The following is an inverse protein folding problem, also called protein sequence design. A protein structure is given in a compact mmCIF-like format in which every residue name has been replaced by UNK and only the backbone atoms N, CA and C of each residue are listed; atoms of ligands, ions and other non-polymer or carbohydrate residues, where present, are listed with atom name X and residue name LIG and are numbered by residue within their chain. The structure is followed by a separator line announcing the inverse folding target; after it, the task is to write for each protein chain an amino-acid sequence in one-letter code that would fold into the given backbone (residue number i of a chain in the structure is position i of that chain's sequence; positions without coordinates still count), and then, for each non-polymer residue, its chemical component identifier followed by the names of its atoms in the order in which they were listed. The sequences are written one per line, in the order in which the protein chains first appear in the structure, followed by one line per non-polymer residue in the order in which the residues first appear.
data_IF_317964715824
#
_entry.id   IF_317964715824
#
_cell.length_a   1.000
_cell.length_b   1.000
_cell.length_c   1.000
_cell.angle_alpha   90.00
_cell.angle_beta   90.00
_cell.angle_gamma   90.00
#
_symmetry.space_group_name_H-M   'P 1'
#
loop_
_entity.id
_entity.type
_entity.pdbx_description
1 polymer ?
#
# COMPACT_ATOMS: atom_id res chain seq x y z
N UNK A 1 6.16 -5.51 -11.73
CA UNK A 1 5.31 -5.51 -12.24
C UNK A 1 3.61 -6.05 -11.59
N UNK A 2 3.01 -4.96 -12.03
CA UNK A 2 1.30 -5.10 -11.51
C UNK A 2 0.71 -6.44 -11.63
N UNK A 3 -0.07 -6.85 -10.44
CA UNK A 3 -0.60 -8.01 -10.66
C UNK A 3 -1.73 -8.60 -11.62
N UNK A 4 -1.93 -7.14 -11.92
CA UNK A 4 -2.91 -7.37 -13.52
C UNK A 4 -1.98 -7.25 -14.79
N UNK A 5 -1.11 -7.84 -14.70
CA UNK A 5 -0.19 -7.06 -16.05
C UNK A 5 0.10 -6.06 -16.46
N UNK A 6 -0.39 -4.92 -16.12
CA UNK A 6 -0.88 -3.76 -16.54
C UNK A 6 0.41 -2.83 -16.18
N UNK A 7 0.94 -2.18 -17.29
CA UNK A 7 2.47 -0.83 -17.18
C UNK A 7 1.89 -0.09 -16.74
N UNK A 8 2.85 1.12 -16.71
CA UNK A 8 2.58 2.11 -16.13
C UNK A 8 2.03 3.03 -16.97
N UNK A 9 2.19 2.68 -18.27
CA UNK A 9 1.42 3.64 -19.61
C UNK A 9 0.38 3.33 -20.02
N UNK A 10 -0.44 1.77 -19.33
CA UNK A 10 -1.51 1.41 -19.71
C UNK A 10 -2.73 2.53 -19.86
N UNK A 11 -3.55 2.67 -20.65
CA UNK A 11 -4.47 3.64 -20.41
C UNK A 11 -5.80 2.90 -20.97
N UNK A 12 -6.90 3.33 -20.29
CA UNK A 12 -8.19 2.78 -20.56
C UNK A 12 -9.20 3.85 -21.30
N UNK A 13 -10.38 3.64 -21.78
CA UNK A 13 -11.63 4.57 -22.28
C UNK A 13 -11.83 5.54 -21.44
N UNK A 14 -12.28 6.77 -21.86
CA UNK A 14 -12.86 7.84 -20.69
C UNK A 14 -14.60 7.57 -20.23
N UNK A 15 -15.03 6.57 -21.24
CA UNK A 15 -16.35 6.10 -20.72
C UNK A 15 -16.56 4.59 -20.66
N UNK A 16 -17.72 4.20 -19.70
CA UNK A 16 -17.82 2.97 -19.14
C UNK A 16 -17.84 2.24 -20.20
N UNK A 17 -17.88 1.12 -20.67
CA UNK A 17 -18.36 0.29 -21.32
C UNK A 17 -19.19 -1.38 -20.82
N UNK A 18 -19.58 -2.01 -21.67
CA UNK A 18 -19.82 -3.16 -21.31
C UNK A 18 -18.72 -4.25 -21.16
N UNK A 19 -18.62 -5.12 -19.45
CA UNK A 19 -18.10 -6.19 -19.31
C UNK A 19 -16.09 -5.17 -19.51
N UNK A 20 -16.14 -3.97 -18.43
CA UNK A 20 -15.03 -3.14 -18.35
C UNK A 20 -14.67 -3.51 -16.61
N UNK A 21 -13.27 -2.84 -16.32
CA UNK A 21 -13.19 -2.97 -15.46
C UNK A 21 -12.78 -1.29 -15.10
N UNK A 22 -12.55 -0.93 -14.12
CA UNK A 22 -12.44 0.37 -13.85
C UNK A 22 -10.13 0.40 -13.66
N UNK A 23 -10.04 1.21 -14.37
CA UNK A 23 -8.19 1.02 -14.37
C UNK A 23 -8.04 3.02 -13.58
N UNK A 24 -6.72 2.61 -12.18
CA UNK A 24 -6.64 3.74 -11.52
C UNK A 24 -5.05 3.65 -12.20
N UNK A 25 -4.81 4.73 -12.87
CA UNK A 25 -3.30 4.65 -12.96
C UNK A 25 -2.99 6.13 -12.56
N UNK A 26 -1.94 6.63 -12.56
CA UNK A 26 -1.20 8.14 -12.23
C UNK A 26 -1.99 9.11 -13.15
N UNK A 27 -3.15 9.07 -14.19
CA UNK A 27 -3.74 9.83 -14.88
C UNK A 27 -5.06 10.12 -14.12
N UNK A 28 -5.79 9.36 -12.96
CA UNK A 28 -6.70 8.86 -12.81
C UNK A 28 -7.63 7.79 -13.00
N UNK A 29 -8.53 7.33 -13.31
CA UNK A 29 -9.53 6.51 -13.20
C UNK A 29 -10.21 6.51 -14.71
N UNK A 30 -10.05 5.45 -15.50
CA UNK A 30 -10.53 5.06 -16.89
C UNK A 30 -11.48 3.43 -16.82
N UNK A 31 -11.84 2.98 -18.32
CA UNK A 31 -12.16 1.90 -18.09
C UNK A 31 -11.37 0.80 -19.01
N UNK A 32 -11.52 -0.73 -18.77
CA UNK A 32 -10.54 -1.51 -19.27
C UNK A 32 -11.19 -2.61 -19.80
N UNK A 33 -10.96 -3.10 -20.83
CA UNK A 33 -11.88 -4.67 -21.12
C UNK A 33 -11.37 -5.37 -20.06
N UNK A 34 -11.99 -6.59 -19.61
CA UNK A 34 -11.74 -7.10 -18.69
C UNK A 34 -10.62 -8.76 -19.06
N UNK A 35 -10.98 -8.39 -20.11
CA UNK A 35 -9.75 -9.59 -21.05
C UNK A 35 -8.69 -9.31 -21.02
N UNK A 36 -8.49 -7.95 -21.04
CA UNK A 36 -7.14 -7.35 -21.04
C UNK A 36 -5.99 -7.47 -19.57
N UNK A 37 -6.84 -8.04 -18.64
CA UNK A 37 -6.40 -8.15 -17.56
C UNK A 37 -5.99 -9.38 -16.71
N UNK A 38 -4.85 -9.47 -16.51
CA UNK A 38 -4.31 -10.69 -15.71
C UNK A 38 -4.53 -11.27 -14.61
N UNK A 39 -4.99 -12.42 -13.48
CA UNK A 39 -5.09 -12.48 -12.35
C UNK A 39 -6.62 -12.12 -12.33
N UNK A 40 -7.62 -11.81 -13.13
CA UNK A 40 -8.94 -12.08 -13.39
C UNK A 40 -9.67 -12.13 -11.53
N UNK A 41 -9.23 -13.44 -10.88
CA UNK A 41 -9.61 -13.60 -9.37
C UNK A 41 -9.56 -12.46 -8.29
N UNK A 42 -8.45 -11.91 -8.52
CA UNK A 42 -8.38 -10.47 -8.26
C UNK A 42 -9.36 -9.38 -8.51
N UNK A 43 -9.88 -9.23 -9.05
CA UNK A 43 -11.20 -8.25 -9.38
C UNK A 43 -11.62 -8.01 -8.54
N UNK A 44 -12.67 -9.12 -8.36
CA UNK A 44 -13.52 -9.06 -7.52
C UNK A 44 -13.06 -8.98 -5.46
N UNK A 45 -11.88 -8.83 -5.74
CA UNK A 45 -11.88 -8.78 -3.99
C UNK A 45 -11.53 -7.44 -4.01
N UNK A 46 -11.37 -6.79 -2.61
CA UNK A 46 -10.68 -5.73 -2.23
C UNK A 46 -9.28 -6.05 -2.08
N UNK A 47 -8.53 -4.66 -2.71
CA UNK A 47 -7.12 -4.93 -2.80
C UNK A 47 -6.63 -3.45 -2.17
N UNK A 48 -5.23 -3.61 -0.84
CA UNK A 48 -4.70 -2.83 -0.78
C UNK A 48 -3.21 -2.28 -1.17
N UNK A 49 -3.44 -0.95 -0.96
CA UNK A 49 -1.80 -1.23 -2.32
C UNK A 49 -1.04 0.40 -1.66
N UNK A 50 0.19 0.53 -2.29
CA UNK A 50 0.94 1.94 -2.30
C UNK A 50 1.44 2.43 -3.22
N UNK A 51 1.69 3.45 -3.33
CA UNK A 51 2.77 3.66 -4.55
C UNK A 51 3.73 3.31 -4.55
N UNK A 52 4.17 2.58 -5.75
CA UNK A 52 5.61 2.51 -6.13
C UNK A 52 6.88 2.90 -5.38
N UNK A 53 6.88 4.93 -5.81
CA UNK A 53 7.67 5.49 -5.20
C UNK A 53 7.87 5.73 -4.11
N UNK A 54 9.14 5.34 -2.91
CA UNK A 54 9.08 6.12 -2.17
C UNK A 54 8.86 7.82 -1.77
N UNK A 55 8.29 8.45 -0.98
CA UNK A 55 8.04 9.60 -0.93
C UNK A 55 9.16 10.36 -0.44
N UNK A 56 10.08 9.76 0.71
CA UNK A 56 10.98 10.35 1.22
C UNK A 56 12.57 10.47 0.26
N UNK A 57 12.39 9.72 -0.80
CA UNK A 57 13.61 9.36 -1.61
C UNK A 57 13.59 10.11 -3.29
N UNK A 58 12.42 10.33 -3.07
CA UNK A 58 11.27 10.96 -4.63
C UNK A 58 11.56 12.79 -4.48
N UNK A 59 12.04 13.50 -3.60
CA UNK A 59 12.37 14.64 -3.79
C UNK A 59 10.70 15.48 -3.48
N UNK A 60 9.63 15.06 -2.93
CA UNK A 60 8.75 15.20 -2.70
C UNK A 60 8.00 15.73 -1.46
N UNK A 61 8.67 15.11 -0.23
CA UNK A 61 8.85 15.44 1.11
C UNK A 61 10.09 16.05 2.09
N UNK A 62 10.85 16.45 1.78
CA UNK A 62 11.65 16.84 2.28
C UNK A 62 11.07 18.27 3.52
N UNK A 63 10.50 17.00 4.05
CA UNK A 63 10.13 17.71 5.74
C UNK A 63 11.16 18.29 6.40
N UNK A 64 11.30 19.53 7.14
CA UNK A 64 11.67 20.11 7.92
C UNK A 64 11.95 19.37 9.40
N UNK A 65 11.10 18.30 9.55
CA UNK A 65 11.27 18.28 10.96
C UNK A 65 12.10 16.69 10.72
N UNK A 66 12.96 16.00 9.77
CA UNK A 66 13.49 15.12 9.42
C UNK A 66 12.86 13.72 9.88
N UNK A 67 11.13 13.64 9.68
CA UNK A 67 10.73 12.52 9.83
C UNK A 67 10.50 11.51 9.01
N UNK A 68 10.10 10.31 8.42
CA UNK A 68 9.67 10.01 7.25
C UNK A 68 8.49 9.33 7.22
N UNK A 69 7.79 9.37 5.98
CA UNK A 69 6.82 9.10 5.48
C UNK A 69 7.03 7.04 4.98
N UNK A 70 7.94 6.84 4.57
CA UNK A 70 8.32 5.50 4.25
C UNK A 70 7.54 5.03 3.16
N UNK A 71 6.34 4.97 2.90
CA UNK A 71 5.41 5.06 1.60
C UNK A 71 4.62 6.10 1.33
N UNK A 72 3.95 6.29 -0.05
CA UNK A 72 3.14 7.01 0.14
C UNK A 72 1.43 6.77 0.79
N UNK A 73 0.47 7.18 0.93
CA UNK A 73 -0.76 7.11 1.56
C UNK A 73 -1.18 5.59 0.80
N UNK A 74 -1.78 4.61 1.92
CA UNK A 74 -2.27 3.15 2.02
C UNK A 74 -3.99 3.36 1.28
N UNK A 75 -3.79 2.77 0.23
CA UNK A 75 -5.41 2.96 -0.47
C UNK A 75 -6.02 1.71 -0.25
N UNK A 76 -7.05 1.93 -0.60
CA UNK A 76 -8.20 0.91 -0.82
C UNK A 76 -8.78 0.63 -1.63
N UNK A 77 -8.80 -0.33 -2.76
CA UNK A 77 -9.05 -0.51 -3.78
C UNK A 77 -10.57 -1.25 -4.09
N UNK A 78 -11.73 -1.27 -4.37
CA UNK A 78 -12.88 -1.57 -4.67
C UNK A 78 -12.90 -2.77 -5.66
N UNK A 79 -14.01 -3.79 -5.33
CA UNK A 79 -14.04 -4.50 -6.34
C UNK A 79 -14.58 -4.14 -7.64
N UNK A 80 -13.90 -4.86 -8.86
CA UNK A 80 -14.40 -4.55 -10.15
C UNK A 80 -12.60 -2.82 -10.23
N UNK A 81 -11.96 -2.59 -8.99
CA UNK A 81 -10.95 -1.78 -9.59
C UNK A 81 -9.75 -2.58 -9.88
N UNK A 82 -8.51 -2.09 -10.50
CA UNK A 82 -7.58 -2.56 -11.32
C UNK A 82 -6.88 -1.61 -11.53
N UNK A 83 -5.08 -1.85 -10.72
CA UNK A 83 -4.27 -1.17 -11.00
C UNK A 83 -3.28 -1.10 -11.74
N UNK A 84 -2.62 -0.10 -12.45
CA UNK A 84 -1.04 -0.43 -13.19
C UNK A 84 -0.04 -0.72 -12.07
N UNK A 85 1.29 -0.56 -12.67
CA UNK A 85 2.38 -0.66 -11.81
C UNK A 85 3.04 0.44 -11.38
N UNK A 86 1.94 1.40 -11.16
CA UNK A 86 2.23 2.73 -10.99
C UNK A 86 1.93 2.43 -9.05
N UNK A 87 1.54 1.28 -8.62
CA UNK A 87 0.66 0.52 -7.12
C UNK A 87 1.06 -0.66 -6.98
N UNK A 88 1.69 -0.96 -5.67
CA UNK A 88 2.13 -1.68 -5.83
C UNK A 88 0.83 -2.26 -4.63
N UNK A 89 0.29 -3.41 -5.04
CA UNK A 89 -0.54 -4.36 -4.44
C UNK A 89 -0.66 -5.41 -2.88
N UNK A 90 -0.60 -4.91 -1.83
CA UNK A 90 0.34 -5.13 -1.06
C UNK A 90 -0.27 -6.63 0.07
N UNK A 91 -1.98 -6.57 -0.04
CA UNK A 91 -3.30 -7.78 -0.09
C UNK A 91 -4.50 -7.58 -0.78
N UNK A 92 -5.29 -8.99 -0.83
CA UNK A 92 -6.20 -9.04 -1.54
C UNK A 92 -7.28 -9.66 -0.71
N UNK A 93 -8.55 -8.97 -0.22
CA UNK A 93 -9.33 -9.74 0.51
C UNK A 93 -10.99 -9.95 0.22
N UNK A 94 -11.77 -10.64 0.84
CA UNK A 94 -12.78 -10.97 0.44
C UNK A 94 -14.24 -10.07 0.66
N UNK A 95 -13.41 -9.16 1.88
CA UNK A 95 -14.41 -7.87 2.28
C UNK A 95 -13.43 -6.96 2.77
N UNK A 96 -14.26 -5.89 3.14
CA UNK A 96 -13.76 -4.52 2.77
C UNK A 96 -13.23 -4.30 4.31
N UNK A 97 -14.11 -5.12 5.77
CA UNK A 97 -13.81 -5.09 6.98
C UNK A 97 -12.07 -5.47 7.46
N UNK A 98 -11.98 -6.57 6.49
CA UNK A 98 -10.24 -7.57 6.73
C UNK A 98 -9.30 -6.57 5.90
N UNK A 99 -9.71 -5.75 4.41
CA UNK A 99 -9.14 -4.87 3.83
C UNK A 99 -8.96 -3.51 4.89
N UNK A 100 -9.77 -2.87 5.37
CA UNK A 100 -9.76 -1.83 6.47
C UNK A 100 -8.69 -2.05 7.33
N UNK A 101 -8.95 -2.83 8.29
CA UNK A 101 -7.89 -3.34 9.37
C UNK A 101 -6.33 -3.87 8.39
N UNK A 102 -6.14 -4.35 8.06
CA UNK A 102 -4.83 -4.45 6.95
C UNK A 102 -4.47 -3.50 6.36
N UNK A 103 -5.00 -1.98 5.78
CA UNK A 103 -4.70 -1.30 5.37
C UNK A 103 -4.55 -0.17 6.79
N UNK A 104 -5.18 0.05 8.18
CA UNK A 104 -4.82 0.52 9.11
C UNK A 104 -3.14 0.14 9.84
N UNK A 105 -3.08 -1.05 9.70
CA UNK A 105 -1.78 -2.14 9.86
C UNK A 105 -0.92 -1.68 9.34
N UNK A 106 -1.09 -1.60 7.78
CA UNK A 106 0.42 -0.85 6.87
C UNK A 106 0.40 0.46 7.16
N UNK A 107 -0.44 1.60 7.51
CA UNK A 107 -0.50 2.74 8.29
C UNK A 107 0.45 3.17 9.73
N UNK A 108 0.64 2.14 10.00
CA UNK A 108 1.16 1.99 11.75
C UNK A 108 2.26 3.01 11.22
N UNK A 109 3.32 2.97 12.22
CA UNK A 109 4.16 3.56 12.52
C UNK A 109 5.46 2.52 12.63
N UNK A 110 4.81 1.62 12.90
CA UNK A 110 5.43 0.17 13.50
C UNK A 110 6.05 -0.69 12.06
N UNK A 111 5.17 -0.57 11.13
CA UNK A 111 4.87 -1.33 9.62
C UNK A 111 5.96 -0.63 9.01
N UNK A 112 5.88 0.55 9.26
CA UNK A 112 6.39 1.70 8.43
C UNK A 112 8.13 1.69 8.41
N UNK A 113 8.52 2.03 10.04
CA UNK A 113 9.84 1.39 10.46
C UNK A 113 10.37 0.01 9.92
N UNK A 114 10.09 -0.75 10.40
CA UNK A 114 10.38 -1.93 9.67
C UNK A 114 10.62 -2.01 8.12
N UNK A 115 9.29 -1.82 7.12
CA UNK A 115 9.80 -1.24 5.89
C UNK A 115 11.49 -0.23 5.62
N UNK A 116 11.53 0.94 6.33
CA UNK A 116 12.33 1.59 6.23
C UNK A 116 13.55 0.96 6.17
N UNK A 117 13.49 -0.18 7.39
CA UNK A 117 15.29 -0.60 7.51
C UNK A 117 15.80 -1.46 6.09
N UNK A 118 15.01 -1.91 4.97
CA UNK A 118 15.43 -2.36 4.05
C UNK A 118 15.23 -1.73 2.81
N UNK A 119 14.42 -0.24 2.87
CA UNK A 119 14.63 0.93 1.84
C UNK A 119 16.46 0.95 1.18
N UNK A 120 16.42 0.50 0.27
CA UNK A 120 17.68 1.59 -0.32
C UNK A 120 17.66 2.17 -1.61
N UNK A 121 16.18 2.12 -2.43
CA UNK A 121 16.15 2.28 -3.79
C UNK A 121 14.71 3.35 -3.72
N UNK A 122 14.57 4.16 -4.72
CA UNK A 122 13.73 4.81 -5.22
C UNK A 122 12.24 4.47 -5.01
N UNK A 123 12.36 2.77 -5.37
CA UNK A 123 11.17 2.32 -5.63
C UNK A 123 11.10 1.23 -4.27
N UNK A 124 9.79 1.15 -3.77
CA UNK A 124 9.05 -0.10 -2.67
C UNK A 124 8.82 -1.04 -3.69
N UNK A 125 9.64 -2.55 -3.35
CA UNK A 125 8.95 -4.03 -3.75
C UNK A 125 9.00 -4.62 -2.34
N UNK A 126 8.44 -5.84 -2.75
CA UNK A 126 7.31 -6.75 -2.07
C UNK A 126 9.16 -7.22 -1.12
N UNK A 127 10.01 -7.22 -1.73
CA UNK A 127 11.20 -7.20 -0.52
C UNK A 127 11.34 -6.68 0.53
N UNK A 128 11.09 -4.84 0.52
CA UNK A 128 10.99 -4.59 1.60
C UNK A 128 10.06 -4.82 2.76
N UNK A 129 9.25 -5.70 2.22
CA UNK A 129 8.15 -6.12 3.75
C UNK A 129 8.67 -7.28 4.25
N UNK A 130 9.78 -8.06 4.17
CA UNK A 130 10.18 -9.25 5.10
C UNK A 130 11.02 -9.09 5.90
N UNK A 131 10.42 -8.20 6.58
CA UNK A 131 10.41 -7.93 8.61
C UNK A 131 9.12 -7.27 8.91
N UNK A 132 8.25 -7.20 8.02
CA UNK A 132 6.50 -6.95 8.60
C UNK A 132 6.02 -8.71 9.10
N UNK A 133 5.65 -8.50 9.59
CA UNK A 133 4.70 -9.74 10.45
C UNK A 133 3.70 -10.05 10.21
N UNK A 134 2.96 -10.66 9.44
CA UNK A 134 1.71 -11.22 9.94
C UNK A 134 0.91 -11.56 10.82
N UNK A 135 -0.12 -10.82 10.20
CA UNK A 135 -0.63 -10.59 11.70
C UNK A 135 -2.67 -10.89 11.71
N UNK A 136 -3.25 -11.54 12.89
CA UNK A 136 -5.09 -11.60 12.59
C UNK A 136 -5.78 -10.07 11.87
N UNK A 137 -6.01 -10.33 11.00
CA UNK A 137 -6.74 -8.84 9.84
C UNK A 137 -8.11 -9.40 10.42
N UNK A 138 -8.91 -9.94 11.19
CA UNK A 138 -10.14 -9.99 11.68
C UNK A 138 -10.21 -8.80 12.96
N UNK A 139 -9.37 -8.02 13.10
CA UNK A 139 -9.63 -6.99 14.28
C UNK A 139 -8.75 -5.44 13.24
N UNK A 140 -8.76 -4.16 14.07
CA UNK A 140 -7.73 -3.35 13.73
C UNK A 140 -6.19 -3.73 14.59
N UNK A 141 -5.27 -2.73 14.33
CA UNK A 141 -4.07 -2.87 14.65
C UNK A 141 -3.56 -1.66 15.00
N UNK A 142 -3.43 -1.31 16.69
CA UNK A 142 -2.50 -0.01 16.49
C UNK A 142 -1.18 -0.03 16.90
N UNK A 143 -0.02 1.23 17.18
CA UNK A 143 1.34 0.98 17.08
C UNK A 143 1.31 0.62 18.97
N UNK A 144 0.50 1.06 19.40
CA UNK A 144 0.50 0.81 20.97
C UNK A 144 0.30 -0.54 21.22
N UNK A 145 -0.75 -1.63 20.82
CA UNK A 145 -0.65 -3.13 20.41
C UNK A 145 0.65 -3.89 20.04
N UNK A 146 1.42 -3.08 18.77
CA UNK A 146 1.92 -3.44 18.38
C UNK A 146 3.41 -3.59 19.21
N UNK A 147 3.60 -2.60 19.70
CA UNK A 147 5.09 -2.27 20.60
C UNK A 147 4.85 -3.18 21.68
N UNK A 148 3.76 -3.46 22.22
CA UNK A 148 3.48 -3.94 23.61
C UNK A 148 3.66 -5.69 22.94
N UNK A 149 2.84 -6.54 22.09
CA UNK A 149 3.07 -7.57 21.12
C UNK A 149 4.17 -7.88 20.91
N UNK A 150 5.42 -7.02 20.69
CA UNK A 150 6.62 -7.25 20.18
C UNK A 150 7.64 -6.85 21.11
N UNK A 151 7.35 -6.50 22.45
CA UNK A 151 7.98 -6.35 23.48
C UNK A 151 9.24 -4.85 23.65
N UNK A 152 9.03 -4.14 23.00
CA UNK A 152 10.23 -3.04 22.45
C UNK A 152 10.45 -2.33 24.18
N UNK A 153 11.14 -1.92 23.89
CA UNK A 153 11.40 -1.26 25.08
C UNK A 153 10.93 0.58 24.62
N UNK A 154 10.80 1.26 25.77
CA UNK A 154 10.62 2.47 25.33
C UNK A 154 11.67 3.59 24.89
N UNK A 155 12.40 3.29 25.01
CA UNK A 155 14.10 3.58 24.10
C UNK A 155 13.59 3.27 22.21
N UNK A 156 13.14 1.69 22.61
CA UNK A 156 12.82 1.50 20.96
C UNK A 156 11.65 2.43 20.30
N UNK A 157 10.68 2.64 21.51
CA UNK A 157 9.05 3.13 20.90
C UNK A 157 9.76 4.42 20.77
N UNK A 158 10.12 5.17 21.33
CA UNK A 158 10.72 6.63 21.09
C UNK A 158 11.50 6.84 19.77
N UNK A 159 12.70 6.31 19.67
CA UNK A 159 12.93 6.11 18.20
C UNK A 159 12.26 5.89 17.17
N UNK A 160 11.00 4.92 16.84
CA UNK A 160 10.06 5.15 15.80
C UNK A 160 9.38 6.12 15.89
N UNK A 161 9.25 6.62 17.09
CA UNK A 161 7.92 7.37 17.32
C UNK A 161 8.49 9.19 17.09
N UNK A 162 10.22 9.10 16.64
CA UNK A 162 11.06 10.08 16.27
C UNK A 162 11.29 9.98 15.01
N UNK A 163 11.14 8.83 14.41
CA UNK A 163 11.68 8.33 13.25
C UNK A 163 10.80 8.23 12.13
N UNK A 164 9.48 8.46 12.46
CA UNK A 164 8.29 7.62 11.68
C UNK A 164 7.34 8.95 11.43
N UNK A 165 7.01 9.57 10.44
CA UNK A 165 5.39 10.48 10.46
C UNK A 165 4.46 9.69 11.08
N UNK A 166 2.73 10.21 11.59
CA UNK A 166 1.74 9.74 11.25
C UNK A 166 1.21 9.95 9.91
N UNK A 167 0.60 8.40 9.49
CA UNK A 167 -0.46 8.50 8.60
C UNK A 167 -1.89 8.28 8.77
N UNK A 168 -2.88 9.42 8.49
CA UNK A 168 -4.13 9.38 8.33
C UNK A 168 -4.54 8.44 7.14
#
# INVERSE_FOLDING_TARGET
ISPFGLSTSTRGEAKEFHDCVTLISSKGKSFLAKEQVANKELIDQFKVGIGQLNPDRGGVNNASDGKMNVTTKVVIYDKGEVTTATYLILGAFENRSLAENYATYIRTKFVRFLISLTLSSMHITKNNFVFVPIQDFNKSWTDDELYTKYGLTQEEIEFIESMIRPME
#
